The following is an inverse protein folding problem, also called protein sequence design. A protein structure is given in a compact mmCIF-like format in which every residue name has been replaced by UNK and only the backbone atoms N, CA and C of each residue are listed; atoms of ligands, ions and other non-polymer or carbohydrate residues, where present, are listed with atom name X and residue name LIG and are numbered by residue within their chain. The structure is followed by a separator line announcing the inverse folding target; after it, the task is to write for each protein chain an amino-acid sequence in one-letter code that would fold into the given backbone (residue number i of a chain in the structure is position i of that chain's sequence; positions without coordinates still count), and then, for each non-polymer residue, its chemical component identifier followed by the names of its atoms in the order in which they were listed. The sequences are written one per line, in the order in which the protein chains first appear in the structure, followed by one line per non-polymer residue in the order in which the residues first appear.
data_IF_275061629432
#
_entry.id   IF_275061629432
#
_cell.length_a   1.000
_cell.length_b   1.000
_cell.length_c   1.000
_cell.angle_alpha   90.00
_cell.angle_beta   90.00
_cell.angle_gamma   90.00
#
_symmetry.space_group_name_H-M   'P 1'
#
loop_
_entity.id
_entity.type
_entity.pdbx_description
1 polymer ?
#
# COMPACT_ATOMS: atom_id res chain seq x y z
N UNK A 1 16.59 18.62 -20.82
CA UNK A 1 15.67 17.70 -20.65
C UNK A 1 16.45 15.75 -20.55
N UNK A 2 15.88 15.61 -19.45
CA UNK A 2 16.51 14.46 -18.46
C UNK A 2 16.37 12.87 -19.50
N UNK A 3 17.46 12.20 -19.47
CA UNK A 3 17.69 11.43 -20.11
C UNK A 3 16.82 10.39 -20.23
N UNK A 4 15.84 9.63 -21.04
CA UNK A 4 14.85 8.87 -21.00
C UNK A 4 15.10 8.10 -19.84
N UNK A 5 14.16 6.95 -19.05
CA UNK A 5 13.88 6.27 -18.13
C UNK A 5 14.83 5.04 -18.58
N UNK A 6 15.86 4.54 -18.06
CA UNK A 6 16.26 3.28 -18.20
C UNK A 6 15.01 2.09 -19.06
N UNK A 7 15.65 1.34 -19.78
CA UNK A 7 14.34 0.15 -19.99
C UNK A 7 14.58 -0.95 -18.37
N UNK A 8 13.12 -1.37 -18.46
CA UNK A 8 12.97 -2.24 -17.24
C UNK A 8 12.91 -3.29 -17.94
N UNK A 9 13.01 -5.10 -17.58
CA UNK A 9 12.84 -5.76 -17.75
C UNK A 9 12.01 -6.48 -18.37
N UNK A 10 11.82 -7.25 -19.49
CA UNK A 10 10.90 -7.69 -20.42
C UNK A 10 9.78 -8.60 -19.12
N UNK A 11 8.45 -7.69 -19.22
CA UNK A 11 7.74 -8.50 -18.67
C UNK A 11 7.20 -7.17 -17.14
N UNK A 12 7.91 -6.72 -16.80
CA UNK A 12 8.04 -6.19 -16.00
C UNK A 12 6.54 -5.15 -15.57
N UNK A 13 5.93 -5.43 -14.67
CA UNK A 13 4.59 -4.97 -14.50
C UNK A 13 4.17 -3.28 -14.17
N UNK A 14 3.84 -2.84 -14.87
CA UNK A 14 3.28 -1.45 -14.77
C UNK A 14 1.86 -0.87 -14.33
N UNK A 15 1.61 -0.57 -13.20
CA UNK A 15 0.08 -0.20 -12.82
C UNK A 15 0.18 0.99 -11.82
N UNK A 16 -1.46 1.07 -11.43
CA UNK A 16 -1.74 2.10 -10.90
C UNK A 16 -2.49 1.82 -9.55
N UNK A 17 -2.80 2.08 -8.22
CA UNK A 17 -3.45 2.03 -7.14
C UNK A 17 -4.43 2.85 -6.56
N UNK A 18 -5.32 1.78 -6.00
CA UNK A 18 -6.56 2.60 -4.90
C UNK A 18 -6.70 1.94 -3.97
N UNK A 19 -7.85 2.37 -3.24
CA UNK A 19 -8.41 1.55 -2.55
C UNK A 19 -9.91 1.47 -2.29
N UNK A 20 -10.91 0.93 -1.82
CA UNK A 20 -12.47 0.59 -1.77
C UNK A 20 -12.65 1.89 -1.14
N UNK A 21 -12.47 2.30 0.46
CA UNK A 21 -13.04 3.21 0.87
C UNK A 21 -12.82 4.68 0.84
N UNK A 22 -11.53 4.49 0.08
CA UNK A 22 -10.57 5.95 -0.37
C UNK A 22 -11.68 6.60 -1.97
N UNK A 23 -12.32 5.52 -2.72
CA UNK A 23 -12.92 5.79 -4.09
C UNK A 23 -14.08 5.39 -4.49
N UNK A 24 -14.58 4.69 -3.75
CA UNK A 24 -15.93 3.70 -4.08
C UNK A 24 -17.44 4.78 -3.76
N UNK A 25 -17.11 5.13 -2.24
CA UNK A 25 -18.92 6.06 -2.39
C UNK A 25 -19.75 4.88 -2.06
N UNK A 26 -21.02 4.99 -2.11
CA UNK A 26 -21.76 4.56 -2.23
C UNK A 26 -22.27 3.81 -0.78
N UNK A 27 -21.84 4.43 0.24
CA UNK A 27 -21.71 3.80 1.67
C UNK A 27 -23.38 3.27 2.37
N UNK A 28 -24.41 3.99 1.43
CA UNK A 28 -25.97 3.68 1.92
C UNK A 28 -26.21 2.30 0.99
N UNK A 29 -25.44 1.30 0.37
CA UNK A 29 -25.23 0.34 -0.25
C UNK A 29 -24.48 -0.87 0.22
N UNK A 30 -23.70 -1.08 1.29
CA UNK A 30 -22.83 -1.41 2.70
C UNK A 30 -23.18 -1.48 3.49
N UNK A 31 -22.65 -2.44 4.10
CA UNK A 31 -22.39 -2.65 5.79
C UNK A 31 -21.64 -1.24 6.35
N UNK A 32 -21.39 -0.87 7.54
CA UNK A 32 -20.89 0.28 7.84
C UNK A 32 -19.31 -0.22 8.04
N UNK A 33 -17.89 0.61 7.93
CA UNK A 33 -16.46 -0.05 8.31
C UNK A 33 -16.60 0.67 9.56
N UNK A 34 -15.25 0.42 10.13
CA UNK A 34 -15.16 1.45 11.23
C UNK A 34 -13.89 2.82 10.47
N UNK A 35 -14.07 3.14 9.27
CA UNK A 35 -13.95 4.17 8.84
C UNK A 35 -15.19 4.95 8.85
N UNK A 36 -16.15 4.40 8.25
CA UNK A 36 -17.82 5.19 8.61
C UNK A 36 -17.59 5.69 10.09
N UNK A 37 -17.44 4.56 10.63
CA UNK A 37 -18.04 5.37 12.12
C UNK A 37 -16.81 5.83 12.56
N UNK A 38 -15.34 5.97 12.37
CA UNK A 38 -14.74 7.20 12.52
C UNK A 38 -14.61 8.18 12.08
N UNK A 39 -15.10 8.44 10.96
CA UNK A 39 -15.35 10.05 10.07
C UNK A 39 -16.81 10.12 10.44
N UNK A 40 -17.50 9.60 11.68
CA UNK A 40 -18.75 10.22 12.13
C UNK A 40 -18.74 11.18 12.97
N UNK A 41 -17.68 10.68 13.94
CA UNK A 41 -17.31 11.63 15.00
C UNK A 41 -16.47 12.94 14.80
N UNK A 42 -16.59 14.03 15.34
CA UNK A 42 -16.74 15.53 14.78
C UNK A 42 -14.81 15.34 14.98
N UNK A 43 -14.08 16.19 14.44
CA UNK A 43 -12.70 15.98 14.57
C UNK A 43 -11.71 15.23 14.25
N UNK A 44 -12.28 13.90 13.86
CA UNK A 44 -11.36 13.33 13.20
C UNK A 44 -10.89 12.88 11.93
N UNK A 45 -11.06 13.87 11.13
CA UNK A 45 -10.90 13.99 10.17
C UNK A 45 -10.93 15.57 9.54
N UNK A 46 -9.56 16.12 9.29
CA UNK A 46 -9.18 17.62 9.28
C UNK A 46 -9.86 18.51 8.73
N UNK A 47 -10.32 18.25 7.50
CA UNK A 47 -11.80 18.67 6.73
C UNK A 47 -13.00 18.76 7.26
N UNK A 48 -13.91 17.78 8.22
CA UNK A 48 -14.44 16.84 8.50
C UNK A 48 -15.61 16.35 7.52
N UNK A 49 -15.08 16.06 5.92
CA UNK A 49 -15.62 14.75 5.17
C UNK A 49 -15.95 13.56 5.49
N UNK A 50 -16.42 12.62 4.85
CA UNK A 50 -16.41 11.35 5.09
C UNK A 50 -16.29 10.98 3.56
N UNK A 51 -15.96 9.40 3.80
CA UNK A 51 -16.21 8.83 2.33
C UNK A 51 -17.18 8.34 1.63
N UNK A 52 -18.54 8.53 2.56
CA UNK A 52 -19.67 8.51 1.99
C UNK A 52 -19.81 8.67 -0.23
N UNK A 53 -19.25 9.32 -0.06
CA UNK A 53 -19.47 9.15 -1.69
C UNK A 53 -17.98 9.71 -2.19
N UNK A 54 -16.84 10.19 -1.90
CA UNK A 54 -15.18 10.16 -2.36
C UNK A 54 -15.72 10.28 -3.76
N UNK A 55 -14.88 9.67 -4.78
CA UNK A 55 -15.07 9.86 -5.97
C UNK A 55 -15.81 9.20 -6.76
N UNK A 56 -16.79 8.73 -5.55
CA UNK A 56 -17.95 7.76 -6.95
C UNK A 56 -18.03 6.66 -7.71
N UNK A 57 -16.64 6.18 -7.28
CA UNK A 57 -16.42 5.15 -8.34
C UNK A 57 -17.08 4.00 -8.23
N UNK A 58 -17.81 3.50 -7.24
CA UNK A 58 -19.19 2.44 -7.74
C UNK A 58 -19.98 2.72 -8.65
N UNK A 59 -20.29 4.02 -9.13
CA UNK A 59 -21.27 4.40 -10.29
C UNK A 59 -20.61 4.49 -11.52
N UNK A 60 -19.53 4.80 -11.24
CA UNK A 60 -18.18 5.44 -12.07
C UNK A 60 -17.21 4.70 -12.74
N UNK A 61 -17.05 3.39 -12.27
CA UNK A 61 -15.92 2.74 -12.58
C UNK A 61 -15.87 2.68 -14.18
N UNK A 62 -16.64 2.41 -15.09
CA UNK A 62 -16.61 2.47 -16.31
C UNK A 62 -15.91 3.42 -16.93
N UNK A 63 -16.17 5.20 -16.61
CA UNK A 63 -15.07 5.99 -16.59
C UNK A 63 -14.00 5.79 -16.31
N UNK A 64 -13.56 5.22 -15.05
CA UNK A 64 -12.22 5.13 -14.51
C UNK A 64 -11.31 4.08 -14.73
N UNK A 65 -12.21 2.62 -15.53
CA UNK A 65 -11.21 1.95 -16.41
C UNK A 65 -11.31 2.21 -17.89
N UNK A 66 -11.84 3.50 -18.26
CA UNK A 66 -11.57 3.92 -20.04
C UNK A 66 -10.05 4.94 -19.38
N UNK A 67 -10.00 5.69 -18.44
CA UNK A 67 -9.00 6.01 -18.38
C UNK A 67 -7.78 5.18 -17.80
N UNK A 68 -7.56 4.06 -16.95
CA UNK A 68 -6.59 2.77 -17.07
C UNK A 68 -6.55 2.04 -18.72
N UNK A 69 -7.62 2.24 -19.36
CA UNK A 69 -7.04 1.76 -20.81
C UNK A 69 -6.46 3.07 -21.78
N UNK A 70 -6.63 4.31 -21.36
CA UNK A 70 -6.14 4.91 -21.80
C UNK A 70 -4.19 5.69 -21.54
N UNK A 71 -4.31 5.02 -20.54
CA UNK A 71 -2.79 5.17 -19.67
C UNK A 71 -2.17 4.29 -20.03
N UNK A 72 -2.53 2.65 -20.67
CA UNK A 72 -1.74 2.38 -21.00
C UNK A 72 -1.28 1.01 -20.03
N UNK A 73 -1.65 0.78 -18.84
CA UNK A 73 -0.68 0.58 -17.62
C UNK A 73 -1.39 -1.06 -18.07
N UNK A 74 0.10 -2.07 -17.47
CA UNK A 74 -0.76 -3.49 -17.20
C UNK A 74 -1.20 -3.93 -16.34
N UNK A 75 -1.38 -3.15 -15.26
CA UNK A 75 -2.52 -3.90 -14.10
C UNK A 75 -3.08 -2.41 -13.33
N UNK A 76 -4.14 -2.85 -12.80
CA UNK A 76 -4.78 -2.14 -11.72
C UNK A 76 -5.01 -2.39 -10.68
N UNK A 77 -4.04 -2.09 -9.61
CA UNK A 77 -4.36 -3.00 -7.85
C UNK A 77 -5.51 -1.76 -7.28
N UNK A 78 -6.78 -2.60 -7.28
CA UNK A 78 -7.59 -1.74 -6.32
C UNK A 78 -7.85 -2.96 -4.84
N UNK A 79 -8.58 -2.21 -3.87
CA UNK A 79 -9.00 -3.01 -2.83
C UNK A 79 -10.54 -3.64 -2.86
N UNK A 80 -11.09 -4.83 -2.66
CA UNK A 80 -12.25 -5.18 -2.40
C UNK A 80 -12.74 -4.96 -1.06
N UNK A 81 -14.23 -4.29 -0.99
CA UNK A 81 -14.55 -3.26 0.53
C UNK A 81 -15.11 -4.62 1.37
N UNK A 82 -14.99 -5.05 2.51
CA UNK A 82 -15.23 -5.99 3.41
C UNK A 82 -16.56 -5.89 4.05
N UNK A 83 -16.81 -5.10 4.33
CA UNK A 83 -18.45 -4.64 4.41
C UNK A 83 -19.15 -4.39 3.22
N UNK A 84 -18.51 -4.43 2.00
CA UNK A 84 -19.58 -4.37 0.61
C UNK A 84 -20.12 -5.58 0.74
N UNK A 85 -18.66 -6.79 0.26
CA UNK A 85 -18.86 -7.83 0.24
C UNK A 85 -20.22 -8.61 1.06
N UNK A 86 -20.58 -8.27 2.50
CA UNK A 86 -21.10 -9.22 3.12
C UNK A 86 -22.79 -8.79 2.83
N UNK A 87 -22.50 -7.61 2.14
CA UNK A 87 -24.26 -6.55 1.65
C UNK A 87 -24.88 -7.29 0.31
N UNK A 88 -25.80 -7.30 0.04
CA UNK A 88 -26.81 -7.61 -1.38
C UNK A 88 -26.53 -7.42 -2.29
N UNK A 89 -25.57 -7.97 -3.37
CA UNK A 89 -25.03 -7.67 -4.66
C UNK A 89 -23.81 -6.77 -4.35
N UNK A 90 -23.25 -7.03 -3.43
CA UNK A 90 -22.19 -6.24 -3.10
C UNK A 90 -20.40 -6.59 -3.78
N UNK A 91 -20.61 -8.10 -4.20
CA UNK A 91 -19.86 -9.24 -5.23
C UNK A 91 -20.26 -8.74 -6.46
N UNK A 92 -21.10 -8.31 -6.77
CA UNK A 92 -21.63 -7.93 -8.49
C UNK A 92 -20.98 -6.62 -8.92
N UNK A 93 -20.54 -6.07 -8.02
CA UNK A 93 -19.81 -4.77 -8.84
C UNK A 93 -18.91 -5.18 -8.85
N UNK A 94 -17.66 -5.98 -7.95
CA UNK A 94 -16.20 -6.07 -8.18
C UNK A 94 -16.37 -7.16 -9.50
N UNK A 95 -17.27 -7.94 -9.35
CA UNK A 95 -17.38 -8.91 -11.10
C UNK A 95 -17.33 -8.19 -12.11
N UNK A 96 -18.64 -6.89 -11.88
CA UNK A 96 -18.56 -6.04 -13.07
C UNK A 96 -17.16 -5.26 -13.74
N UNK A 97 -16.51 -4.93 -12.31
CA UNK A 97 -15.30 -4.07 -12.60
C UNK A 97 -14.00 -5.05 -12.96
N UNK A 98 -14.08 -6.54 -12.91
CA UNK A 98 -13.09 -7.39 -12.99
C UNK A 98 -13.54 -7.84 -14.53
N UNK A 99 -14.76 -7.69 -15.06
CA UNK A 99 -14.96 -7.65 -16.57
C UNK A 99 -14.73 -6.65 -16.92
N UNK A 100 -15.00 -5.67 -17.02
CA UNK A 100 -14.77 -4.15 -17.56
C UNK A 100 -13.07 -4.01 -17.61
N UNK A 101 -12.16 -4.23 -16.69
CA UNK A 101 -11.00 -4.44 -16.51
C UNK A 101 -10.23 -5.38 -17.88
N UNK A 102 -10.56 -6.83 -17.66
CA UNK A 102 -10.08 -7.82 -18.13
C UNK A 102 -10.53 -7.53 -19.83
N UNK A 103 -11.75 -6.97 -20.08
CA UNK A 103 -12.26 -6.66 -21.68
C UNK A 103 -11.12 -4.96 -22.05
N UNK A 104 -10.65 -4.42 -20.89
CA UNK A 104 -9.81 -3.09 -21.43
C UNK A 104 -8.37 -4.14 -21.58
N UNK A 105 -7.94 -5.19 -21.30
CA UNK A 105 -6.64 -5.63 -21.52
C UNK A 105 -5.70 -5.39 -20.24
N UNK A 106 -6.88 -5.00 -18.82
CA UNK A 106 -5.99 -4.29 -18.18
C UNK A 106 -6.08 -5.52 -16.47
N UNK A 107 -4.94 -6.05 -16.41
CA UNK A 107 -4.96 -7.20 -15.31
C UNK A 107 -5.51 -6.85 -13.54
N UNK A 108 -6.70 -7.40 -13.35
CA UNK A 108 -7.12 -7.14 -11.73
C UNK A 108 -5.60 -7.61 -10.58
N UNK A 109 -5.82 -7.06 -9.70
CA UNK A 109 -5.04 -7.14 -8.53
C UNK A 109 -6.11 -6.76 -7.41
N UNK A 110 -6.46 -7.35 -7.12
CA UNK A 110 -7.35 -6.87 -5.79
C UNK A 110 -6.88 -7.33 -4.64
N UNK A 111 -6.39 -6.34 -3.58
CA UNK A 111 -6.37 -6.14 -2.25
C UNK A 111 -7.57 -6.58 -1.16
N UNK A 112 -7.57 -7.32 -0.61
CA UNK A 112 -8.42 -8.34 0.31
C UNK A 112 -8.93 -7.61 1.31
N UNK A 113 -7.95 -6.46 1.81
CA UNK A 113 -7.94 -5.83 3.29
C UNK A 113 -7.31 -4.34 3.20
N UNK A 114 -7.88 -3.36 2.54
CA UNK A 114 -7.57 -2.43 3.16
C UNK A 114 -8.09 -1.19 3.82
N UNK A 115 -7.75 -1.66 5.03
CA UNK A 115 -8.27 -0.68 6.42
C UNK A 115 -9.59 -0.66 6.63
N UNK A 116 -10.47 -1.18 5.52
CA UNK A 116 -12.02 -1.01 6.02
C UNK A 116 -12.58 -2.50 6.90
N UNK A 117 -12.34 -2.45 7.90
CA UNK A 117 -13.14 -3.60 8.21
C UNK A 117 -13.99 -3.54 8.95
N UNK A 118 -15.27 -4.13 8.52
CA UNK A 118 -16.61 -4.08 9.22
C UNK A 118 -16.90 -3.53 10.62
N UNK A 119 -17.58 -3.10 11.18
CA UNK A 119 -17.25 -1.73 12.14
C UNK A 119 -17.65 -3.04 13.44
N UNK A 120 -18.37 -3.81 12.89
CA UNK A 120 -18.74 -4.93 14.45
C UNK A 120 -17.56 -5.65 14.28
N UNK A 121 -16.32 -6.15 13.93
CA UNK A 121 -15.20 -6.79 14.08
C UNK A 121 -14.26 -5.79 14.12
N UNK A 122 -13.00 -6.62 15.16
CA UNK A 122 -11.69 -5.75 16.15
C UNK A 122 -10.76 -6.81 15.44
N UNK A 123 -9.50 -6.36 15.24
CA UNK A 123 -7.95 -7.16 14.88
C UNK A 123 -7.61 -7.20 16.63
N UNK A 124 -8.61 -6.94 17.97
CA UNK A 124 -8.18 -7.73 19.10
C UNK A 124 -8.23 -8.77 19.34
N UNK A 125 -9.24 -8.74 18.58
CA UNK A 125 -10.14 -10.62 18.56
C UNK A 125 -9.71 -11.56 17.84
N UNK A 126 -8.97 -12.30 18.04
CA UNK A 126 -8.27 -13.55 17.06
C UNK A 126 -8.86 -14.15 16.28
N UNK A 127 -10.33 -14.11 16.54
CA UNK A 127 -11.62 -14.83 15.72
C UNK A 127 -11.67 -13.78 14.38
N UNK A 128 -11.15 -12.83 14.13
CA UNK A 128 -11.39 -11.89 13.39
C UNK A 128 -10.54 -12.24 11.90
N UNK A 129 -9.25 -13.11 12.12
CA UNK A 129 -8.52 -13.33 11.55
C UNK A 129 -9.04 -14.91 11.01
N UNK A 130 -10.27 -15.59 11.14
CA UNK A 130 -10.68 -16.57 10.86
C UNK A 130 -11.97 -16.32 10.03
N UNK A 131 -12.12 -15.14 9.99
CA UNK A 131 -13.67 -14.42 9.84
C UNK A 131 -13.09 -14.03 8.04
N UNK A 132 -11.68 -13.32 8.07
CA UNK A 132 -11.36 -12.64 6.98
C UNK A 132 -10.48 -13.79 6.30
N UNK A 133 -10.47 -15.03 6.60
CA UNK A 133 -10.38 -16.59 5.52
C UNK A 133 -11.27 -16.50 4.90
N UNK A 134 -12.73 -16.74 5.45
CA UNK A 134 -14.24 -16.42 5.31
C UNK A 134 -14.50 -15.98 3.88
N UNK A 135 -14.21 -14.33 4.55
CA UNK A 135 -14.02 -13.24 3.54
C UNK A 135 -13.36 -13.72 2.08
N UNK A 136 -12.13 -13.96 2.30
CA UNK A 136 -11.20 -14.16 1.48
C UNK A 136 -11.67 -15.49 0.20
N UNK A 137 -12.00 -16.46 0.91
CA UNK A 137 -12.65 -17.41 0.58
C UNK A 137 -14.02 -17.57 -0.37
N UNK A 138 -15.16 -16.47 0.32
CA UNK A 138 -16.04 -16.17 -0.78
C UNK A 138 -15.90 -14.77 -2.09
N UNK A 139 -14.80 -13.93 -1.73
CA UNK A 139 -14.55 -13.27 -2.78
C UNK A 139 -13.25 -14.10 -3.97
N UNK A 140 -12.48 -15.21 -3.23
CA UNK A 140 -11.69 -15.95 -4.61
C UNK A 140 -12.70 -16.35 -5.28
N UNK A 141 -14.15 -17.35 -4.50
CA UNK A 141 -14.76 -17.95 -5.23
C UNK A 141 -15.48 -17.48 -6.53
N UNK A 142 -15.61 -16.44 -6.00
CA UNK A 142 -16.90 -15.69 -7.21
C UNK A 142 -15.46 -14.88 -8.42
N UNK A 143 -14.13 -14.56 -8.27
CA UNK A 143 -13.18 -13.38 -9.26
C UNK A 143 -12.23 -14.37 -9.30
N UNK A 144 -12.20 -15.79 -8.78
CA UNK A 144 -10.95 -16.24 -9.16
C UNK A 144 -10.42 -16.78 -10.61
N UNK A 145 -11.70 -16.94 -10.98
CA UNK A 145 -11.45 -17.43 -12.73
C UNK A 145 -10.78 -16.57 -13.56
N UNK A 146 -10.77 -15.50 -13.05
CA UNK A 146 -10.59 -14.22 -14.26
C UNK A 146 -9.22 -13.64 -13.59
N UNK A 147 -9.32 -13.26 -11.94
CA UNK A 147 -7.94 -12.80 -11.24
C UNK A 147 -7.27 -13.89 -11.11
N UNK A 148 -5.69 -13.63 -11.41
CA UNK A 148 -4.25 -14.30 -11.03
C UNK A 148 -3.86 -13.76 -9.94
N UNK A 149 -3.65 -12.45 -9.72
CA UNK A 149 -2.62 -11.96 -9.03
C UNK A 149 -3.53 -11.03 -7.83
N UNK A 150 -2.56 -11.47 -6.50
CA UNK A 150 -3.89 -11.51 -5.04
C UNK A 150 -2.58 -10.55 -4.20
N UNK A 151 -3.42 -9.72 -3.67
CA UNK A 151 -2.78 -9.17 -2.14
C UNK A 151 -3.96 -9.34 -1.26
N UNK A 152 -3.04 -10.23 -0.08
CA UNK A 152 -3.76 -10.50 1.32
C UNK A 152 -4.44 -9.37 1.93
N UNK A 153 -3.20 -8.24 2.25
CA UNK A 153 -3.30 -6.99 3.19
C UNK A 153 -2.43 -6.00 2.73
N UNK A 154 -3.08 -4.33 2.86
CA UNK A 154 -2.43 -3.75 2.74
C UNK A 154 -1.94 -2.73 4.27
N UNK A 155 -0.24 -2.50 4.29
CA UNK A 155 -0.32 -1.77 5.58
C UNK A 155 -0.48 -2.19 6.92
N UNK A 156 -0.63 -3.47 7.23
CA UNK A 156 -1.01 -4.12 8.71
C UNK A 156 -0.50 -3.24 10.07
N UNK A 157 1.13 -2.76 9.39
CA UNK A 157 1.62 -1.75 10.32
C UNK A 157 0.92 -0.62 10.37
N UNK A 158 0.59 0.23 9.58
CA UNK A 158 0.28 1.76 9.41
C UNK A 158 -1.14 1.24 10.14
N UNK A 159 -1.79 0.19 9.60
CA UNK A 159 -3.03 -0.02 10.73
C UNK A 159 -3.34 -0.41 12.02
N UNK A 160 -1.93 -0.89 12.36
CA UNK A 160 -1.94 -1.25 13.92
C UNK A 160 -1.42 -0.06 15.01
N UNK A 161 -0.43 0.73 14.23
CA UNK A 161 -0.05 1.65 15.27
C UNK A 161 -0.90 2.91 14.52
N UNK A 162 -1.11 3.31 13.25
CA UNK A 162 -2.31 4.75 13.46
C UNK A 162 -3.32 4.13 13.91
N UNK A 163 -4.32 3.41 13.75
CA UNK A 163 -5.79 2.65 14.35
C UNK A 163 -5.92 2.20 15.56
N UNK A 164 -4.93 1.40 16.17
CA UNK A 164 -4.83 0.83 17.29
C UNK A 164 -3.82 1.39 18.95
N UNK A 165 -2.81 1.60 18.32
CA UNK A 165 -1.92 2.42 18.94
C UNK A 165 -2.16 3.45 19.40
N UNK A 166 -1.98 4.84 17.97
CA UNK A 166 -1.81 5.86 18.40
C UNK A 166 -3.35 6.78 18.38
N UNK A 167 -4.41 5.81 17.61
CA UNK A 167 -5.79 6.44 17.62
C UNK A 167 -6.16 7.39 16.61
N UNK A 168 -5.07 7.71 15.33
CA UNK A 168 -4.98 8.96 14.26
C UNK A 168 -6.16 8.12 13.17
N UNK A 169 -5.98 7.08 13.17
CA UNK A 169 -6.78 6.16 11.94
C UNK A 169 -7.53 5.53 13.20
N UNK A 170 -9.00 4.83 11.58
CA UNK A 170 -9.77 3.78 12.57
C UNK A 170 -9.15 3.17 13.08
N UNK A 171 -9.52 2.02 14.05
CA UNK A 171 -11.08 2.18 14.61
C UNK A 171 -10.64 3.63 15.46
N UNK A 172 -9.58 4.07 15.30
CA UNK A 172 -9.26 5.62 16.88
C UNK A 172 -9.18 5.10 18.36
N UNK A 173 -8.54 3.71 18.46
CA UNK A 173 -7.78 3.44 19.67
C UNK A 173 -6.52 4.28 20.19
N UNK A 174 -6.12 3.94 21.39
CA UNK A 174 -4.71 4.77 22.06
C UNK A 174 -4.73 3.57 23.13
N UNK A 175 -3.77 2.52 22.60
CA UNK A 175 -3.39 1.25 23.60
C UNK A 175 -1.82 1.28 23.46
N UNK A 176 -1.14 2.02 22.99
CA UNK A 176 0.35 1.62 22.77
C UNK A 176 0.77 0.38 22.30
N UNK A 177 1.40 0.12 23.28
CA UNK A 177 1.66 -1.76 23.39
C UNK A 177 0.49 -2.73 22.95
N UNK A 178 -0.46 -2.31 24.14
CA UNK A 178 -1.22 -3.15 24.20
C UNK A 178 -2.23 -2.94 22.88
N UNK A 179 -1.97 -2.98 21.45
CA UNK A 179 -2.00 -2.57 20.36
C UNK A 179 -1.79 -3.93 19.33
N UNK A 180 -0.24 -4.65 20.06
CA UNK A 180 0.14 -5.85 19.55
C UNK A 180 -0.62 -7.04 19.01
N UNK A 181 -1.82 -6.97 19.95
CA UNK A 181 -2.86 -8.45 19.33
C UNK A 181 -2.85 -8.06 18.03
N UNK A 182 -3.20 -6.78 17.60
CA UNK A 182 -3.85 -6.35 16.20
C UNK A 182 -2.38 -6.78 15.31
N UNK A 183 -1.50 -6.62 15.54
CA UNK A 183 -0.51 -7.05 14.74
C UNK A 183 -0.17 -8.48 14.47
N UNK A 184 -0.44 -9.30 16.00
CA UNK A 184 -0.86 -10.65 15.35
C UNK A 184 -1.81 -11.47 14.49
N UNK A 185 -2.82 -11.01 15.30
CA UNK A 185 -3.94 -11.25 14.48
C UNK A 185 -3.98 -10.94 12.70
N UNK A 186 -4.02 -9.74 12.58
CA UNK A 186 -3.48 -9.27 10.72
C UNK A 186 -2.16 -10.23 10.55
N UNK A 187 -1.74 -10.35 10.67
CA UNK A 187 -0.42 -11.55 10.20
C UNK A 187 -0.79 -13.16 10.07
N UNK A 188 -1.70 -13.40 11.34
CA UNK A 188 -2.33 -14.92 11.26
C UNK A 188 -3.50 -14.75 10.20
N UNK A 189 -4.30 -13.85 10.24
CA UNK A 189 -5.45 -13.58 8.79
C UNK A 189 -4.53 -13.69 7.68
N UNK A 190 -3.36 -13.05 6.99
CA UNK A 190 -2.42 -13.32 6.33
C UNK A 190 -2.70 -14.60 5.84
N UNK A 191 -2.02 -15.17 6.41
CA UNK A 191 -1.80 -16.55 6.75
C UNK A 191 -2.71 -17.32 5.93
N UNK A 192 -4.08 -17.12 6.99
CA UNK A 192 -5.26 -18.18 6.98
C UNK A 192 -5.90 -17.52 5.59
N UNK A 193 -5.80 -16.78 4.92
CA UNK A 193 -6.05 -15.91 3.44
C UNK A 193 -5.02 -16.48 2.21
N UNK A 194 -3.96 -16.82 3.04
CA UNK A 194 -2.73 -17.27 1.62
C UNK A 194 -3.41 -18.59 1.42
N UNK A 195 -3.66 -19.24 2.63
CA UNK A 195 -4.38 -20.68 2.50
C UNK A 195 -5.65 -20.41 2.14
N UNK A 196 -6.52 -20.16 1.87
CA UNK A 196 -7.57 -19.80 1.53
C UNK A 196 -7.72 -19.59 -0.31
N UNK A 197 -6.70 -18.87 -0.57
CA UNK A 197 -6.50 -18.38 -1.96
C UNK A 197 -5.66 -20.42 -2.31
N UNK A 198 -4.70 -20.25 -1.60
CA UNK A 198 -4.30 -21.41 -2.46
C UNK A 198 -5.18 -22.52 -2.88
N UNK A 199 -6.39 -22.74 -2.03
CA UNK A 199 -7.60 -24.09 -2.15
C UNK A 199 -8.61 -23.36 -3.22
N UNK A 200 -8.08 -22.00 -3.15
CA UNK A 200 -9.53 -21.73 -4.10
C UNK A 200 -8.60 -22.02 -5.74
N UNK A 201 -6.98 -22.22 -5.83
CA UNK A 201 -6.41 -22.40 -6.84
C UNK A 201 -5.66 -21.02 -7.21
N UNK A 202 -5.58 -19.75 -6.77
CA UNK A 202 -4.29 -18.99 -6.28
C UNK A 202 -2.87 -19.49 -6.55
N UNK A 203 -2.22 -18.85 -7.82
CA UNK A 203 -0.96 -19.09 -7.48
C UNK A 203 0.03 -17.85 -7.71
N UNK A 204 -0.23 -16.46 -7.69
CA UNK A 204 0.19 -15.46 -7.64
C UNK A 204 -0.23 -14.21 -6.68
N UNK A 205 0.30 -15.04 -4.77
CA UNK A 205 -0.23 -14.20 -4.12
C UNK A 205 1.18 -13.34 -3.23
N UNK A 206 0.91 -12.45 -3.06
CA UNK A 206 1.63 -11.40 -2.24
C UNK A 206 0.78 -10.83 -0.90
N UNK A 207 1.95 -9.50 0.02
CA UNK A 207 1.15 -8.89 0.61
C UNK A 207 1.77 -7.74 0.50
N UNK A 208 1.14 -6.51 0.95
CA UNK A 208 1.90 -5.01 0.90
C UNK A 208 2.03 -4.42 2.60
N UNK A 209 3.01 -4.27 2.25
CA UNK A 209 3.88 -3.48 3.58
C UNK A 209 4.24 -2.56 3.41
N UNK A 210 4.24 -1.18 4.48
CA UNK A 210 4.56 0.32 4.20
C UNK A 210 6.04 0.06 4.44
N UNK A 211 7.43 0.46 3.74
CA UNK A 211 8.67 0.33 4.68
C UNK A 211 9.64 1.90 3.88
N UNK A 212 10.21 1.80 5.15
CA UNK A 212 11.12 3.00 4.54
C UNK A 212 13.30 2.87 5.02
N UNK A 213 13.93 3.46 4.98
CA UNK A 213 14.74 3.29 5.43
C UNK A 213 15.07 4.15 6.48
N UNK A 214 15.65 3.77 7.58
CA UNK A 214 15.41 4.53 8.73
C UNK A 214 17.02 4.40 9.15
N UNK A 215 17.06 6.23 9.43
CA UNK A 215 17.97 7.16 9.84
C UNK A 215 18.29 7.13 10.64
N UNK A 216 19.55 6.96 11.78
CA UNK A 216 19.21 7.70 13.00
C UNK A 216 19.42 9.64 12.58
N UNK A 217 19.06 9.96 13.59
CA UNK A 217 19.31 11.23 13.74
C UNK A 217 20.92 11.97 13.60
N UNK A 218 21.55 11.11 14.69
CA UNK A 218 23.35 11.33 14.83
C UNK A 218 23.72 10.23 14.83
N UNK A 219 25.03 10.30 15.07
CA UNK A 219 25.61 9.17 15.44
C UNK A 219 25.97 9.05 17.31
N UNK A 220 25.20 9.47 17.73
CA UNK A 220 25.33 9.31 19.04
C UNK A 220 24.20 7.90 19.38
N UNK A 221 24.82 7.47 20.04
CA UNK A 221 24.37 5.92 20.70
C UNK A 221 22.80 5.81 20.66
N UNK A 222 22.36 6.76 21.73
CA UNK A 222 20.71 6.66 21.61
C UNK A 222 20.05 7.12 20.35
N UNK A 223 20.47 7.90 19.46
CA UNK A 223 19.63 8.16 18.41
C UNK A 223 20.27 6.74 17.57
N UNK A 224 21.07 5.80 17.19
CA UNK A 224 21.02 4.57 16.89
C UNK A 224 20.21 3.27 17.55
N UNK A 225 19.88 3.57 18.80
CA UNK A 225 18.97 2.71 19.56
C UNK A 225 17.49 3.02 19.08
N UNK A 226 17.34 4.13 19.30
CA UNK A 226 15.82 4.56 19.06
C UNK A 226 15.64 3.94 17.69
N UNK A 227 16.64 4.51 16.36
CA UNK A 227 16.26 4.33 14.93
C UNK A 227 15.91 2.62 14.89
N UNK A 228 17.15 1.39 15.68
CA UNK A 228 16.93 0.31 15.66
C UNK A 228 15.70 0.40 16.35
N UNK A 229 14.95 0.69 17.28
CA UNK A 229 13.87 0.20 17.99
C UNK A 229 12.41 0.91 16.79
N UNK A 230 12.39 2.08 16.30
CA UNK A 230 11.66 2.40 15.22
C UNK A 230 11.55 1.20 13.93
N UNK A 231 12.92 0.72 13.55
CA UNK A 231 12.81 -0.15 12.40
C UNK A 231 12.36 -1.55 12.71
N UNK A 232 12.74 -1.86 14.24
CA UNK A 232 12.18 -3.20 14.57
C UNK A 232 10.42 -3.43 14.90
N UNK A 233 10.32 -1.88 15.51
CA UNK A 233 8.70 -1.84 15.59
C UNK A 233 7.39 -1.62 13.95
N UNK A 234 8.28 -0.78 12.99
CA UNK A 234 7.10 -0.55 12.00
C UNK A 234 7.71 -1.58 10.99
N UNK A 235 8.91 -1.99 11.08
CA UNK A 235 8.98 -2.70 9.67
C UNK A 235 9.52 -4.16 9.92
N UNK A 236 10.35 -4.28 10.95
CA UNK A 236 10.82 -6.28 11.03
C UNK A 236 9.82 -6.87 12.08
N UNK A 237 8.44 -6.47 12.73
CA UNK A 237 7.71 -7.08 13.90
C UNK A 237 6.70 -7.52 12.68
N UNK A 238 6.72 -7.15 11.25
CA UNK A 238 5.43 -7.49 9.98
C UNK A 238 6.43 -8.37 9.22
N UNK A 239 7.52 -7.73 8.74
CA UNK A 239 8.26 -8.55 7.38
C UNK A 239 8.93 -9.95 8.47
N UNK A 240 9.50 -9.94 9.80
CA UNK A 240 9.77 -11.56 10.10
C UNK A 240 9.03 -12.54 10.15
N UNK A 241 8.20 -12.58 10.90
CA UNK A 241 7.53 -13.53 10.89
C UNK A 241 6.88 -14.28 9.42
N UNK A 242 6.80 -13.19 8.19
CA UNK A 242 5.84 -13.44 7.03
C UNK A 242 7.54 -14.56 6.31
N UNK A 243 8.62 -13.53 6.66
CA UNK A 243 9.70 -13.74 5.27
C UNK A 243 10.75 -14.91 6.61
N UNK A 244 10.53 -15.28 7.65
CA UNK A 244 11.97 -15.78 8.52
C UNK A 244 10.74 -16.56 9.27
N UNK A 245 9.78 -16.61 9.61
CA UNK A 245 9.00 -17.56 10.60
C UNK A 245 8.94 -17.35 11.72
N UNK A 246 9.49 -16.29 12.35
CA UNK A 246 9.70 -15.70 13.76
C UNK A 246 9.69 -14.13 14.02
N UNK A 247 9.07 -13.82 15.16
CA UNK A 247 9.50 -12.45 15.75
C UNK A 247 10.46 -11.97 15.72
N UNK A 248 10.96 -11.00 15.65
CA UNK A 248 12.13 -10.40 16.27
C UNK A 248 12.74 -10.64 17.66
N UNK A 249 13.83 -10.71 18.55
CA UNK A 249 13.79 -11.19 19.47
C UNK A 249 13.28 -10.30 20.82
N UNK A 250 12.67 -10.88 21.58
CA UNK A 250 11.71 -10.56 22.52
C UNK A 250 10.48 -10.21 22.11
N UNK A 251 10.14 -9.75 20.76
CA UNK A 251 8.45 -9.49 20.35
C UNK A 251 7.82 -10.37 20.57
N UNK A 252 8.00 -11.76 20.56
CA UNK A 252 6.84 -12.83 20.76
C UNK A 252 6.96 -13.07 22.14
N UNK A 253 7.11 -12.82 23.07
CA UNK A 253 6.83 -12.93 24.52
C UNK A 253 5.67 -11.49 24.94
N UNK A 254 5.24 -10.72 23.67
CA UNK A 254 4.62 -9.91 24.10
C UNK A 254 3.17 -9.93 22.99
N UNK A 255 3.46 -11.10 21.99
CA UNK A 255 2.25 -11.44 21.29
C UNK A 255 1.15 -11.98 22.36
N UNK A 256 -0.19 -12.06 22.14
CA UNK A 256 -1.49 -13.12 22.74
C UNK A 256 -1.10 -14.57 22.88
N UNK A 257 -1.40 -15.16 23.78
CA UNK A 257 -1.98 -16.64 24.12
C UNK A 257 -0.33 -16.71 24.48
N UNK A 258 -0.63 -18.20 24.52
CA UNK A 258 0.80 -18.95 25.60
C UNK A 258 2.19 -18.58 24.63
N UNK A 259 3.30 -18.78 24.38
CA UNK A 259 3.99 -18.70 24.43
C UNK A 259 3.97 -20.39 22.47
N UNK A 260 3.61 -21.29 22.94
CA UNK A 260 2.91 -22.45 21.93
C UNK A 260 2.15 -21.25 21.33
N UNK A 261 0.90 -21.40 21.19
CA UNK A 261 0.18 -20.59 20.96
C UNK A 261 1.02 -19.77 19.59
N UNK A 262 1.54 -18.77 20.04
CA UNK A 262 2.44 -17.87 19.06
C UNK A 262 3.32 -18.99 18.11
N UNK A 263 3.53 -20.04 18.67
CA UNK A 263 4.88 -20.70 17.91
C UNK A 263 3.67 -21.56 17.08
N UNK A 264 2.33 -21.71 16.66
CA UNK A 264 1.48 -22.48 16.13
C UNK A 264 1.40 -21.33 15.31
N UNK A 265 0.98 -20.06 15.59
CA UNK A 265 0.45 -19.44 14.62
C UNK A 265 1.11 -18.55 13.66
N UNK A 266 2.65 -18.94 14.05
CA UNK A 266 3.73 -18.16 13.40
C UNK A 266 4.02 -19.45 12.28
N UNK A 267 3.71 -20.54 11.89
CA UNK A 267 3.50 -21.40 11.13
C UNK A 267 2.34 -21.30 9.98
N UNK A 268 1.75 -20.49 10.68
CA UNK A 268 0.36 -20.16 9.70
C UNK A 268 0.84 -18.65 9.29
N UNK A 269 1.18 -17.90 9.94
CA UNK A 269 1.66 -16.67 9.32
C UNK A 269 2.85 -16.66 8.44
N UNK A 270 3.51 -17.83 8.50
CA UNK A 270 4.88 -18.06 7.24
C UNK A 270 4.87 -18.59 6.14
N UNK A 271 3.38 -18.76 5.75
CA UNK A 271 2.94 -19.27 4.36
C UNK A 271 3.66 -18.48 3.56
N UNK A 272 4.08 -19.61 2.25
CA UNK A 272 4.98 -19.03 1.41
C UNK A 272 4.15 -18.14 0.70
N UNK A 273 5.27 -16.38 0.20
CA UNK A 273 4.63 -15.94 -0.63
C UNK A 273 5.20 -16.03 -2.15
N UNK A 274 4.39 -15.64 -3.01
CA UNK A 274 4.95 -15.63 -4.72
C UNK A 274 5.68 -14.36 -5.15
N UNK A 275 5.73 -13.52 -4.28
CA UNK A 275 6.27 -12.04 -4.34
C UNK A 275 5.88 -11.12 -2.88
N UNK A 276 7.08 -10.29 -2.64
CA UNK A 276 6.53 -9.25 -1.50
C UNK A 276 6.31 -7.90 -1.88
N UNK A 277 5.36 -7.39 -1.64
CA UNK A 277 4.86 -5.72 -2.09
C UNK A 277 5.33 -5.18 -0.83
N UNK A 278 6.15 -3.80 -1.48
CA UNK A 278 6.66 -2.52 -1.05
C UNK A 278 5.91 -1.51 -1.24
N UNK A 279 5.34 -0.75 -0.52
CA UNK A 279 4.95 0.70 -0.31
C UNK A 279 5.91 1.24 -0.26
N UNK A 280 6.34 2.59 -0.38
CA UNK A 280 7.35 3.15 -0.04
C UNK A 280 7.36 4.75 -0.76
N UNK A 281 6.99 5.83 0.35
CA UNK A 281 7.16 7.11 0.11
C UNK A 281 8.01 7.77 0.14
N UNK A 282 9.16 7.93 1.39
CA UNK A 282 9.80 9.01 1.50
C UNK A 282 10.86 8.18 2.98
N UNK A 283 12.22 8.26 3.26
CA UNK A 283 12.69 8.00 4.61
C UNK A 283 12.31 8.53 5.55
N UNK A 284 12.65 7.72 6.79
CA UNK A 284 12.17 8.49 8.33
C UNK A 284 14.06 8.63 8.82
N UNK A 285 14.00 9.88 9.53
CA UNK A 285 15.15 9.90 10.26
C UNK A 285 14.81 10.16 11.27
N UNK A 286 15.39 9.15 12.45
CA UNK A 286 14.87 8.87 14.04
C UNK A 286 15.73 9.44 14.96
N UNK A 287 15.68 10.18 16.11
CA UNK A 287 16.91 10.36 17.22
C UNK A 287 15.92 9.69 18.30
N UNK A 288 16.32 9.92 19.75
CA UNK A 288 16.60 9.38 20.60
C UNK A 288 14.83 10.45 21.09
N UNK A 289 14.20 10.39 22.12
CA UNK A 289 12.75 10.72 22.33
C UNK A 289 13.08 12.31 22.89
N UNK A 290 12.62 13.26 22.06
CA UNK A 290 12.44 14.63 22.54
C UNK A 290 11.60 15.10 24.06
N UNK A 291 10.67 14.30 24.25
CA UNK A 291 9.90 14.71 25.45
C UNK A 291 8.95 15.73 25.15
N UNK A 292 8.99 15.97 23.55
CA UNK A 292 7.75 16.75 23.03
C UNK A 292 6.45 16.23 21.97
N UNK A 293 5.74 16.82 21.88
CA UNK A 293 4.60 15.87 20.53
C UNK A 293 5.49 16.52 19.08
N UNK A 294 5.70 15.65 18.30
CA UNK A 294 5.89 16.00 16.84
C UNK A 294 5.10 15.83 16.28
N UNK A 295 5.02 17.31 15.35
CA UNK A 295 4.31 16.89 13.83
C UNK A 295 4.74 16.16 12.78
N UNK A 296 4.76 15.33 12.09
CA UNK A 296 5.27 14.64 11.01
C UNK A 296 4.44 14.07 10.33
N UNK A 297 4.18 14.73 8.95
CA UNK A 297 3.51 13.96 7.60
C UNK A 297 2.33 13.86 8.25
N UNK A 298 1.48 15.29 8.34
CA UNK A 298 0.10 15.28 9.08
C UNK A 298 -0.54 14.64 10.39
N UNK A 299 0.66 13.51 10.93
CA UNK A 299 0.55 13.09 12.12
C UNK A 299 1.01 14.23 13.53
N UNK A 300 0.41 13.94 14.34
CA UNK A 300 0.90 14.29 15.84
C UNK A 300 1.16 13.16 16.58
N UNK A 301 2.53 12.64 16.62
CA UNK A 301 3.26 12.02 17.66
C UNK A 301 3.44 12.13 19.10
N UNK A 302 2.98 10.92 19.85
CA UNK A 302 3.02 11.54 21.02
C UNK A 302 4.44 11.67 21.81
N UNK A 303 4.58 12.61 22.65
CA UNK A 303 5.72 12.68 23.28
C UNK A 303 6.58 11.65 24.31
N UNK A 304 5.88 10.52 24.36
CA UNK A 304 6.41 9.45 25.34
C UNK A 304 6.47 8.08 24.32
N UNK A 305 6.12 8.33 23.27
CA UNK A 305 7.45 7.23 22.46
C UNK A 305 9.11 7.28 22.64
N UNK A 306 8.78 6.04 22.70
CA UNK A 306 10.33 5.63 22.97
C UNK A 306 11.89 5.88 21.73
N UNK A 307 10.90 7.00 21.16
CA UNK A 307 11.78 7.49 20.04
C UNK A 307 11.23 9.21 19.41
N UNK A 308 11.84 9.61 18.77
CA UNK A 308 11.64 10.61 17.57
C UNK A 308 11.48 11.00 16.31
N UNK A 309 10.75 10.99 15.52
CA UNK A 309 10.59 11.53 13.87
C UNK A 309 11.46 12.72 13.66
N UNK A 310 12.62 12.85 13.12
CA UNK A 310 13.27 14.21 12.60
C UNK A 310 12.89 14.25 11.26
N UNK A 311 12.79 15.71 10.95
CA UNK A 311 12.88 16.27 9.54
C UNK A 311 14.38 15.77 8.77
N UNK A 312 13.97 15.66 7.62
CA UNK A 312 15.26 15.64 6.75
C UNK A 312 15.43 16.41 6.33
N UNK A 313 16.64 17.26 6.55
CA UNK A 313 16.85 18.80 6.11
C UNK A 313 17.59 18.82 4.58
N UNK A 314 17.09 20.17 3.90
CA UNK A 314 18.11 19.89 2.18
C UNK A 314 17.15 19.47 1.24
N UNK A 315 15.86 18.61 1.25
CA UNK A 315 15.51 18.07 -0.20
C UNK A 315 14.09 18.78 0.16
N UNK A 316 13.66 18.73 -0.97
CA UNK A 316 12.26 19.26 -1.60
C UNK A 316 10.87 18.42 -0.24
N UNK A 317 10.09 18.75 -0.17
CA UNK A 317 8.76 18.28 -0.09
C UNK A 317 7.82 18.35 -0.35
N UNK A 318 6.58 17.06 -0.11
CA UNK A 318 5.28 17.15 -0.52
C UNK A 318 4.66 17.71 0.19
N UNK A 319 3.49 18.02 -0.27
CA UNK A 319 2.13 18.41 0.61
C UNK A 319 1.78 18.26 1.85
N UNK A 320 2.06 17.00 1.66
CA UNK A 320 2.24 16.33 2.96
C UNK A 320 3.16 16.33 4.09
N UNK A 321 4.49 17.50 3.80
CA UNK A 321 5.52 17.44 4.49
C UNK A 321 6.42 16.55 4.24
N UNK A 322 6.68 14.94 3.56
CA UNK A 322 7.62 14.24 3.34
C UNK A 322 8.19 14.62 2.45
N UNK A 323 9.82 14.06 2.61
CA UNK A 323 10.97 14.37 2.20
C UNK A 323 10.98 13.93 0.45
N UNK A 324 11.31 14.41 -0.47
CA UNK A 324 11.59 14.16 -1.96
C UNK A 324 13.06 13.17 -1.84
N UNK A 325 13.23 11.72 -1.66
CA UNK A 325 14.83 11.59 -1.60
C UNK A 325 14.19 10.06 -2.21
N UNK A 326 14.60 10.00 -3.66
CA UNK A 326 14.29 9.03 -4.65
C UNK A 326 15.51 7.60 -4.01
N UNK A 327 16.86 7.75 -4.02
CA UNK A 327 17.83 7.30 -3.40
C UNK A 327 17.23 6.06 -1.89
N UNK A 328 16.08 6.65 -1.50
CA UNK A 328 16.14 6.06 -0.37
C UNK A 328 15.04 4.63 -0.87
N UNK A 329 15.09 4.65 -1.78
CA UNK A 329 14.03 3.40 -2.31
C UNK A 329 15.07 2.60 -2.71
N UNK A 330 16.06 2.79 -3.68
CA UNK A 330 17.41 2.42 -3.56
C UNK A 330 17.66 1.62 -2.40
N UNK A 331 18.20 2.23 -1.55
CA UNK A 331 18.70 1.90 0.01
C UNK A 331 17.66 0.70 0.40
N UNK A 332 16.89 1.30 0.82
CA UNK A 332 15.45 0.18 1.41
C UNK A 332 15.35 -1.36 0.55
N UNK A 333 15.63 -0.94 -0.82
CA UNK A 333 15.58 -2.74 -1.57
C UNK A 333 16.56 -3.14 -1.44
N UNK A 334 17.49 -2.52 -1.31
CA UNK A 334 18.74 -3.32 -1.32
C UNK A 334 19.45 -3.49 -0.13
N UNK A 335 18.37 -3.01 0.94
CA UNK A 335 18.82 -3.41 2.78
C UNK A 335 17.76 -4.51 3.03
N UNK A 336 16.56 -4.97 2.03
CA UNK A 336 15.43 -5.83 2.36
C UNK A 336 16.12 -7.28 1.49
N UNK A 337 16.84 -7.38 0.30
CA UNK A 337 18.03 -8.16 -0.39
C UNK A 337 19.34 -8.77 0.64
N UNK A 338 19.43 -7.97 1.03
CA UNK A 338 20.98 -8.27 1.93
C UNK A 338 20.45 -8.48 3.44
N UNK A 339 19.04 -8.44 3.82
CA UNK A 339 18.30 -9.03 5.31
C UNK A 339 18.29 -10.52 5.36
N UNK A 340 17.35 -10.36 3.94
CA UNK A 340 16.37 -12.06 3.67
C UNK A 340 17.25 -12.93 3.23
N UNK A 341 17.85 -12.59 2.29
CA UNK A 341 18.92 -13.34 0.97
C UNK A 341 17.66 -13.66 0.11
N UNK A 342 18.11 -15.19 0.41
CA UNK A 342 17.22 -16.35 -0.72
C UNK A 342 15.76 -16.04 0.44
N UNK A 343 15.57 -15.92 1.37
CA UNK A 343 13.82 -15.98 2.13
C UNK A 343 13.71 -14.58 1.16
N UNK A 344 13.93 -13.05 0.65
CA UNK A 344 13.15 -12.22 0.11
C UNK A 344 12.35 -13.04 -1.37
N UNK A 345 11.24 -13.06 -1.22
CA UNK A 345 10.35 -13.58 -2.39
C UNK A 345 10.46 -12.41 -3.67
N UNK A 346 10.69 -12.31 -4.89
CA UNK A 346 10.32 -11.05 -5.48
C UNK A 346 9.49 -9.95 -5.36
N UNK A 347 10.10 -8.81 -5.25
CA UNK A 347 9.55 -7.62 -5.10
C UNK A 347 8.54 -7.12 -6.07
N UNK A 348 7.78 -5.89 -5.73
CA UNK A 348 6.74 -5.35 -6.31
C UNK A 348 6.59 -4.19 -5.84
N UNK A 349 6.69 -3.23 -6.39
CA UNK A 349 6.36 -1.69 -5.48
C UNK A 349 4.88 -1.73 -5.88
N UNK A 350 3.54 -1.65 -4.69
CA UNK A 350 2.83 -1.75 -5.06
C UNK A 350 2.06 -0.78 -4.33
N UNK A 351 3.12 0.03 -3.39
CA UNK A 351 1.89 1.76 -3.67
C UNK A 351 4.02 2.53 -4.10
N UNK A 352 4.09 3.72 -4.74
CA UNK A 352 4.73 4.85 -4.22
C UNK A 352 4.37 6.08 -5.20
N UNK A 353 3.94 7.40 -4.57
CA UNK A 353 3.56 8.64 -5.13
C UNK A 353 3.65 9.75 -3.94
N UNK A 354 3.12 10.37 -4.58
CA UNK A 354 3.44 12.30 -3.46
C UNK A 354 2.09 13.07 -3.83
N UNK A 355 1.78 13.50 -2.28
CA UNK A 355 0.34 14.59 -2.86
C UNK A 355 1.16 15.73 -3.32
N UNK A 356 0.72 16.26 -4.16
CA UNK A 356 1.00 17.83 -4.94
C UNK A 356 -0.59 18.31 -5.92
N UNK A 357 -1.16 19.01 -5.38
CA UNK A 357 -2.16 20.38 -5.89
C UNK A 357 -2.16 20.67 -7.59
N UNK A 358 -2.82 20.58 -7.99
CA UNK A 358 -2.64 21.34 -9.59
C UNK A 358 -2.99 20.43 -10.48
N UNK A 359 -3.18 20.16 -11.78
CA UNK A 359 -3.66 20.12 -12.87
C UNK A 359 -2.07 20.03 -13.80
N UNK A 360 -1.24 20.80 -13.88
CA UNK A 360 -0.11 21.27 -14.14
C UNK A 360 0.82 20.57 -13.66
N UNK A 361 1.33 19.40 -12.84
CA UNK A 361 2.01 18.67 -11.54
C UNK A 361 3.48 18.50 -11.71
N UNK A 362 4.25 19.68 -12.38
CA UNK A 362 5.47 18.85 -12.80
C UNK A 362 6.52 18.75 -11.53
N UNK A 363 6.07 18.90 -9.66
CA UNK A 363 6.63 18.19 -9.20
C UNK A 363 6.46 16.60 -8.50
N UNK A 364 5.14 16.31 -9.08
CA UNK A 364 4.67 15.30 -9.34
C UNK A 364 5.54 14.02 -10.38
N UNK A 365 5.86 14.89 -11.42
CA UNK A 365 6.43 14.20 -12.86
C UNK A 365 7.97 13.68 -12.00
N UNK A 366 8.50 15.04 -11.45
CA UNK A 366 10.13 15.00 -10.97
C UNK A 366 9.96 14.33 -9.61
N UNK A 367 8.75 13.60 -8.63
CA UNK A 367 9.22 12.64 -7.89
C UNK A 367 8.74 11.05 -8.77
N UNK A 368 8.07 10.52 -9.47
CA UNK A 368 8.06 9.15 -9.91
C UNK A 368 9.14 9.15 -11.08
N UNK A 369 9.35 10.69 -11.72
CA UNK A 369 10.59 9.85 -12.18
C UNK A 369 12.10 9.95 -11.72
N UNK A 370 12.15 10.55 -10.85
CA UNK A 370 13.39 10.33 -9.74
C UNK A 370 13.35 8.92 -9.16
N UNK A 371 11.67 8.53 -8.43
CA UNK A 371 11.81 7.32 -7.56
C UNK A 371 11.71 6.24 -8.74
N UNK A 372 11.21 5.88 -10.10
CA UNK A 372 11.11 5.03 -10.78
C UNK A 372 12.67 4.55 -11.54
N UNK A 373 14.18 5.69 -11.05
CA UNK A 373 15.25 5.46 -11.35
C UNK A 373 16.22 4.82 -10.43
N UNK A 374 15.44 5.79 -9.05
CA UNK A 374 16.20 4.65 -7.96
C UNK A 374 15.63 3.08 -7.61
N UNK A 375 14.49 3.00 -8.68
CA UNK A 375 13.72 1.83 -8.69
C UNK A 375 14.93 1.21 -9.41
N UNK A 376 15.05 1.49 -10.87
CA UNK A 376 15.96 0.94 -11.69
C UNK A 376 17.63 0.88 -11.32
N UNK A 377 18.10 1.34 -10.47
CA UNK A 377 19.40 1.09 -9.44
C UNK A 377 19.51 -0.06 -9.24
N UNK A 378 17.86 -0.35 -8.32
CA UNK A 378 17.91 -1.42 -6.88
C UNK A 378 17.93 -3.01 -7.98
N UNK A 379 17.27 -2.81 -9.01
CA UNK A 379 17.32 -3.74 -10.02
C UNK A 379 18.88 -4.20 -10.73
N UNK A 380 19.83 -2.75 -11.05
CA UNK A 380 21.21 -3.22 -11.15
C UNK A 380 22.20 -3.61 -10.65
N UNK A 381 21.68 -3.46 -9.13
CA UNK A 381 22.22 -3.62 -7.79
C UNK A 381 21.82 -5.55 -7.26
N UNK A 382 21.26 -6.12 -8.37
CA UNK A 382 20.82 -7.06 -8.02
C UNK A 382 19.48 -7.99 -6.80
N UNK A 383 18.55 -6.68 -6.87
CA UNK A 383 17.35 -7.12 -6.56
C UNK A 383 16.47 -7.31 -7.54
N UNK A 384 15.58 -8.72 -7.39
CA UNK A 384 14.49 -8.90 -8.52
C UNK A 384 13.16 -8.37 -7.90
N UNK A 385 13.08 -7.12 -8.70
CA UNK A 385 12.03 -6.14 -8.66
C UNK A 385 11.44 -6.57 -9.99
N UNK A 386 9.95 -7.02 -9.97
CA UNK A 386 9.31 -7.40 -10.90
C UNK A 386 7.82 -6.15 -11.41
N UNK A 387 7.53 -5.40 -10.62
CA UNK A 387 6.90 -4.13 -11.33
C UNK A 387 6.45 -2.70 -10.15
N UNK A 388 5.53 -2.06 -10.45
CA UNK A 388 5.56 -0.44 -9.81
C UNK A 388 4.32 -0.53 -10.34
N UNK A 389 3.21 0.06 -9.20
CA UNK A 389 2.15 0.62 -9.34
C UNK A 389 2.61 2.04 -8.08
N UNK A 390 2.01 3.14 -9.24
CA UNK A 390 1.66 4.27 -8.98
C UNK A 390 0.04 4.39 -7.77
N UNK A 391 0.87 4.97 -6.93
CA UNK A 391 -0.38 5.36 -5.62
C UNK A 391 -0.36 6.84 -5.80
N UNK A 392 -1.49 7.96 -6.59
CA UNK A 392 -2.65 6.89 -6.94
C UNK A 392 -3.45 7.24 -8.31
N UNK A 393 -4.51 6.38 -8.71
CA UNK A 393 -4.78 6.94 -10.27
C UNK A 393 -5.85 7.88 -9.69
N UNK A 394 -6.41 8.07 -8.91
CA UNK A 394 -7.84 9.49 -8.80
C UNK A 394 -7.12 9.60 -7.52
N UNK A 395 -7.44 11.24 -7.83
CA UNK A 395 -7.18 12.05 -6.63
C UNK A 395 -8.81 11.76 -5.56
N UNK A 396 -8.65 10.75 -4.29
CA UNK A 396 -9.33 10.17 -3.34
C UNK A 396 -9.96 10.90 -2.09
N UNK A 397 -10.58 10.07 -1.25
CA UNK A 397 -10.54 10.65 0.36
C UNK A 397 -9.30 9.83 0.89
N UNK A 398 -8.18 11.09 1.35
CA UNK A 398 -6.86 10.00 1.78
C UNK A 398 -7.41 10.57 3.53
N UNK A 399 -7.58 9.60 3.80
CA UNK A 399 -7.68 9.07 5.67
C UNK A 399 -8.50 10.14 6.39
N UNK A 400 -7.48 10.65 7.12
CA UNK A 400 -7.41 11.44 8.20
C UNK A 400 -7.68 13.14 7.45
N UNK A 401 -6.73 12.75 6.41
CA UNK A 401 -6.84 14.49 5.82
C UNK A 401 -7.78 14.87 5.07
N UNK A 402 -8.50 13.61 4.82
CA UNK A 402 -9.83 13.91 4.16
C UNK A 402 -9.83 14.20 2.54
N UNK A 403 -10.56 15.31 2.04
CA UNK A 403 -10.26 15.46 0.62
C UNK A 403 -9.27 16.55 0.15
N UNK A 404 -8.45 17.00 1.19
CA UNK A 404 -7.45 17.92 1.00
C UNK A 404 -6.40 17.62 0.14
N UNK A 405 -5.63 16.36 0.69
CA UNK A 405 -4.79 15.86 -0.21
C UNK A 405 -5.32 15.17 -1.69
N UNK A 406 -3.94 15.04 -2.59
CA UNK A 406 -4.29 14.72 -3.43
C UNK A 406 -3.06 13.98 -4.38
N UNK A 407 -3.18 12.35 -4.51
CA UNK A 407 -2.57 11.77 -5.04
C UNK A 407 -2.14 10.99 -6.57
N UNK A 408 -3.81 11.24 -6.69
CA UNK A 408 -3.95 11.04 -8.08
C UNK A 408 -3.19 11.79 -9.01
N UNK A 409 -2.93 10.27 -9.98
CA UNK A 409 -2.51 11.28 -11.33
C UNK A 409 -3.87 11.78 -12.37
N UNK A 410 -5.23 11.53 -11.79
CA UNK A 410 -6.45 12.03 -12.26
C UNK A 410 -7.02 12.89 -11.03
N UNK A 411 -7.11 14.06 -11.73
CA UNK A 411 -8.16 15.31 -11.09
C UNK A 411 -9.51 14.38 -11.06
N UNK A 412 -9.87 15.03 -9.35
CA UNK A 412 -11.54 14.47 -9.09
C UNK A 412 -11.82 15.97 -8.78
N UNK A 413 -12.91 16.48 -9.53
CA UNK A 413 -13.72 17.74 -9.07
C UNK A 413 -14.60 17.54 -7.48
N UNK A 414 -14.86 17.01 -6.96
CA UNK A 414 -15.34 16.46 -5.91
C UNK A 414 -16.71 17.23 -5.76
N UNK A 415 -17.34 18.44 -6.32
CA UNK A 415 -18.57 18.94 -6.63
C UNK A 415 -19.21 18.21 -7.80
N UNK A 416 -18.65 18.37 -8.71
CA UNK A 416 -19.20 17.36 -10.21
C UNK A 416 -19.18 16.11 -10.62
N UNK A 417 -17.80 15.74 -9.61
CA UNK A 417 -17.12 14.52 -9.97
C UNK A 417 -16.45 14.45 -11.45
N UNK A 418 -16.06 15.36 -11.79
CA UNK A 418 -15.16 15.73 -13.27
C UNK A 418 -14.23 15.15 -13.48
N UNK A 419 -13.56 13.72 -13.89
CA UNK A 419 -12.11 13.48 -13.99
C UNK A 419 -11.17 14.25 -14.81
N UNK A 420 -10.28 14.84 -14.51
CA UNK A 420 -9.40 15.11 -15.43
C UNK A 420 -7.98 14.78 -15.81
N UNK A 421 -7.44 14.16 -16.01
CA UNK A 421 -6.12 13.50 -16.17
C UNK A 421 -5.12 15.19 -16.27
N UNK A 422 -4.26 14.69 -15.08
CA UNK A 422 -3.42 15.62 -14.87
C UNK A 422 -1.80 15.55 -16.36
N UNK A 423 -1.10 16.67 -15.79
CA UNK A 423 -0.02 16.46 -16.72
C UNK A 423 1.06 15.15 -16.06
N UNK A 424 1.17 14.74 -15.09
CA UNK A 424 1.68 13.58 -14.53
C UNK A 424 0.80 12.24 -15.52
N UNK A 425 -0.63 12.28 -15.75
CA UNK A 425 -0.93 10.97 -16.25
C UNK A 425 -0.37 10.95 -17.36
N UNK A 426 -0.22 12.45 -18.31
CA UNK A 426 0.23 12.27 -19.89
C UNK A 426 1.62 11.91 -19.71
N UNK A 427 2.52 12.07 -18.96
CA UNK A 427 3.95 11.78 -18.67
C UNK A 427 3.93 10.25 -18.56
N UNK A 428 3.36 9.68 -17.38
CA UNK A 428 3.30 8.04 -17.10
C UNK A 428 3.06 7.62 -18.17
N UNK A 429 2.08 7.68 -19.17
CA UNK A 429 1.01 7.32 -20.28
C UNK A 429 2.38 6.85 -21.46
N UNK A 430 3.09 8.50 -21.60
CA UNK A 430 4.25 7.69 -22.77
C UNK A 430 5.91 7.30 -22.24
N UNK A 431 6.00 7.61 -20.84
CA UNK A 431 6.90 6.90 -20.16
C UNK A 431 6.57 5.21 -20.64
N UNK A 432 5.02 4.45 -20.09
CA UNK A 432 5.24 3.20 -21.11
C UNK A 432 5.20 3.28 -22.32
N UNK A 433 4.50 3.66 -22.78
CA UNK A 433 4.99 3.62 -24.66
C UNK A 433 6.35 3.88 -24.87
N UNK A 434 6.73 4.32 -24.30
CA UNK A 434 8.30 4.22 -24.63
C UNK A 434 8.79 3.30 -24.19
N UNK A 435 9.14 2.37 -23.19
CA UNK A 435 9.19 1.35 -22.30
C UNK A 435 8.50 -0.19 -23.21
N UNK A 436 7.32 0.19 -23.84
CA UNK A 436 7.28 -0.87 -24.80
C UNK A 436 7.58 -0.71 -26.56
N UNK A 437 8.27 0.99 -26.78
CA UNK A 437 8.54 0.70 -28.46
C UNK A 437 9.62 0.69 -28.70
N UNK A 438 10.75 0.28 -27.76
CA UNK A 438 12.25 -0.39 -28.74
C UNK A 438 11.87 -1.50 -28.72
N UNK A 439 11.35 -2.30 -28.99
CA UNK A 439 11.21 -3.68 -29.41
C UNK A 439 11.04 -4.00 -30.60
N UNK A 440 10.79 -3.45 -31.40
CA UNK A 440 10.18 -3.31 -32.53
C UNK A 440 10.66 -2.71 -34.12
N UNK A 441 12.21 -2.13 -33.96
CA UNK A 441 13.76 -1.72 -34.88
C UNK A 441 14.16 -2.84 -34.95
N UNK A 442 14.44 -3.79 -33.90
CA UNK A 442 15.96 -5.07 -34.36
C UNK A 442 15.56 -5.97 -35.50
N UNK A 443 14.54 -6.27 -36.03
CA UNK A 443 13.59 -7.75 -37.10
C UNK A 443 13.91 -7.40 -38.23
N UNK A 444 14.45 -5.80 -39.16
CA UNK A 444 15.00 -5.76 -40.39
C UNK A 444 16.16 -5.52 -40.74
N UNK A 445 16.55 -6.92 -40.85
CA UNK A 445 18.00 -7.28 -42.30
C UNK A 445 16.94 -6.98 -43.22
N UNK A 446 18.11 -6.25 -44.24
CA UNK A 446 17.79 -6.12 -45.51
C UNK A 446 17.87 -7.72 -46.44
N UNK A 447 17.16 -8.02 -46.59
CA UNK A 447 17.55 -9.08 -47.72
C UNK A 447 18.37 -8.81 -48.80
N UNK A 448 19.77 -9.47 -48.90
CA UNK A 448 20.55 -9.22 -50.52
C UNK A 448 20.02 -10.03 -51.21
N UNK A 449 20.05 -9.10 -52.62
CA UNK A 449 19.56 -9.51 -53.88
C UNK A 449 20.06 -11.07 -54.20
#
# INVERSE_FOLDING_TARGET
MTNPIPRFPAGFLWGVSTSAHQIEGAADRREPSVWDAFSAEPGRVKDGSTAAVACDHYHRHREDVALLAGLGVDAYRFSVSWPRVNSPGGLDFYDRLVDELCAAGVRPVPTLFHWDLPARLDWLERDTAARFADHVSVVAERLGDRVTKWITLNEPAEHTLLGHALGVHAPGKRLLFDALPAAHHQLLAHGLAVRALRAAGAADIGIANSHSPVRPASGEQADVEAAGFYDLLLHRLFADPLLLGRYPEGLGELMPGTPADVDSDLKVIAEPLDWYGVNYYAPTRVGAPSGEEIEFGGLTLPAELPFSVREIEGHPVTDFGWPVVPEGLTELLTGLRDRYGDRLPPVVITENGCSYEGLDDQDRIAYLDGHIRALHRALESGVDVRGYFVWSLLDNWEWAEGLARRFGLVHVDYETLERTPKASYRWFRDLLRAQRGAGTEAGASPVPD
#
